data_IF_966683120988
#
_entry.id   IF_966683120988
#
_cell.length_a   1.000
_cell.length_b   1.000
_cell.length_c   1.000
_cell.angle_alpha   90.00
_cell.angle_beta   90.00
_cell.angle_gamma   90.00
#
_symmetry.space_group_name_H-M   'P 1'
#
loop_
_entity.id
_entity.type
_entity.pdbx_description
1 polymer ?
#
# COMPACT_ATOMS: atom_id res chain seq x y z
N UNK A 1 -20.29 -35.07 -24.39
CA UNK A 1 -19.81 -33.82 -24.04
C UNK A 1 -19.74 -34.03 -22.61
N UNK A 2 -18.70 -33.80 -22.05
CA UNK A 2 -18.04 -33.98 -20.42
C UNK A 2 -19.26 -33.21 -19.75
N UNK A 3 -19.39 -33.07 -17.73
CA UNK A 3 -19.72 -31.86 -17.40
C UNK A 3 -19.09 -30.58 -17.10
N UNK A 4 -18.17 -30.47 -17.49
CA UNK A 4 -17.19 -29.21 -17.91
C UNK A 4 -17.21 -28.34 -18.75
N UNK A 5 -17.66 -29.11 -19.80
CA UNK A 5 -17.99 -28.37 -20.89
C UNK A 5 -19.59 -27.40 -20.66
N UNK A 6 -20.71 -27.85 -20.14
CA UNK A 6 -21.72 -27.21 -19.88
C UNK A 6 -21.83 -26.27 -18.63
N UNK A 7 -20.29 -26.38 -17.63
CA UNK A 7 -20.59 -24.74 -16.73
C UNK A 7 -19.64 -23.74 -17.71
N UNK A 8 -18.52 -24.21 -18.53
CA UNK A 8 -18.50 -22.87 -19.07
C UNK A 8 -19.16 -22.37 -20.16
N UNK A 9 -20.54 -23.66 -20.74
CA UNK A 9 -21.53 -22.78 -21.62
C UNK A 9 -22.52 -22.16 -20.75
N UNK A 10 -22.99 -22.51 -18.71
CA UNK A 10 -23.52 -21.78 -17.95
C UNK A 10 -22.37 -19.92 -17.70
N UNK A 11 -21.46 -19.88 -18.14
CA UNK A 11 -20.75 -18.47 -18.09
C UNK A 11 -21.06 -17.63 -19.45
N UNK A 12 -21.94 -17.85 -20.39
CA UNK A 12 -22.53 -17.43 -21.51
C UNK A 12 -23.27 -16.32 -21.52
N UNK A 13 -23.66 -15.80 -20.14
CA UNK A 13 -24.28 -15.12 -19.36
C UNK A 13 -24.06 -13.74 -18.78
N UNK A 14 -23.69 -12.60 -19.36
CA UNK A 14 -23.13 -11.30 -19.02
C UNK A 14 -24.11 -11.17 -18.17
N UNK A 15 -23.95 -10.70 -16.70
CA UNK A 15 -24.21 -10.41 -15.44
C UNK A 15 -23.92 -8.36 -15.04
N UNK A 16 -25.30 -7.81 -14.92
CA UNK A 16 -25.19 -6.68 -14.56
C UNK A 16 -25.71 -6.31 -13.58
N UNK A 17 -24.94 -5.67 -12.31
CA UNK A 17 -25.13 -4.61 -11.58
C UNK A 17 -25.58 -3.63 -11.74
N UNK A 18 -26.68 -3.57 -11.02
CA UNK A 18 -27.46 -2.22 -11.16
C UNK A 18 -27.10 -1.40 -9.59
N UNK A 19 -26.85 -0.25 -9.28
CA UNK A 19 -26.87 0.32 -8.05
C UNK A 19 -27.12 1.71 -8.02
N UNK A 20 -27.38 2.06 -7.00
CA UNK A 20 -28.25 3.76 -6.75
C UNK A 20 -26.82 4.52 -5.58
N UNK A 21 -25.43 3.65 -5.82
CA UNK A 21 -24.02 4.23 -5.12
C UNK A 21 -23.72 4.50 -6.53
N UNK A 22 -23.01 5.47 -6.35
CA UNK A 22 -21.89 6.06 -7.42
C UNK A 22 -20.91 5.02 -8.32
N UNK A 23 -21.19 5.26 -9.52
CA UNK A 23 -20.37 3.98 -10.66
C UNK A 23 -19.45 3.83 -10.00
N UNK A 24 -18.33 5.11 -10.11
CA UNK A 24 -17.03 5.04 -9.96
C UNK A 24 -16.22 4.49 -8.71
N UNK A 25 -17.13 4.15 -7.73
CA UNK A 25 -17.12 3.72 -5.99
C UNK A 25 -17.14 2.25 -6.30
N UNK A 26 -18.17 2.08 -6.84
CA UNK A 26 -18.64 0.51 -6.87
C UNK A 26 -18.34 -0.37 -7.80
N UNK A 27 -17.98 0.18 -9.17
CA UNK A 27 -17.36 -0.49 -10.25
C UNK A 27 -16.34 -1.83 -10.16
N UNK A 28 -15.22 -1.03 -9.59
CA UNK A 28 -13.95 -2.00 -9.55
C UNK A 28 -14.09 -2.95 -8.63
N UNK A 29 -15.11 -2.85 -7.33
CA UNK A 29 -15.46 -3.84 -6.52
C UNK A 29 -16.26 -4.93 -6.59
N UNK A 30 -17.24 -4.51 -7.71
CA UNK A 30 -18.40 -5.23 -7.82
C UNK A 30 -17.61 -6.38 -9.17
N UNK A 31 -16.68 -5.95 -10.37
CA UNK A 31 -16.15 -6.24 -11.42
C UNK A 31 -15.20 -7.39 -10.95
N UNK A 32 -13.85 -6.69 -10.31
CA UNK A 32 -13.14 -7.37 -9.90
C UNK A 32 -13.16 -8.40 -8.71
N UNK A 33 -14.03 -8.29 -7.85
CA UNK A 33 -14.26 -8.83 -6.68
C UNK A 33 -15.51 -9.98 -6.67
N UNK A 34 -16.55 -9.01 -7.48
CA UNK A 34 -17.68 -9.76 -7.57
C UNK A 34 -18.15 -11.09 -8.85
N UNK A 35 -17.42 -10.97 -9.52
CA UNK A 35 -17.59 -11.02 -11.38
C UNK A 35 -18.65 -10.49 -11.60
N UNK A 36 -18.88 -9.61 -11.69
CA UNK A 36 -20.29 -8.81 -12.58
C UNK A 36 -19.23 -7.93 -13.89
N UNK A 37 -20.25 -8.22 -14.79
CA UNK A 37 -19.12 -7.88 -16.11
C UNK A 37 -19.56 -6.62 -16.75
N UNK A 38 -20.74 -6.17 -16.30
CA UNK A 38 -20.71 -4.30 -16.62
C UNK A 38 -21.76 -4.27 -15.12
N UNK A 39 -21.26 -2.64 -14.75
CA UNK A 39 -21.91 -1.92 -13.68
C UNK A 39 -22.47 -1.01 -14.20
N UNK A 40 -23.51 -0.43 -13.94
CA UNK A 40 -24.48 0.98 -14.21
C UNK A 40 -25.02 1.33 -12.35
N UNK A 41 -24.32 2.55 -12.73
CA UNK A 41 -24.40 3.05 -11.34
C UNK A 41 -24.94 4.71 -12.02
N UNK A 42 -24.98 5.75 -10.38
CA UNK A 42 -25.04 7.07 -10.55
C UNK A 42 -23.90 7.84 -11.02
N UNK A 43 -24.13 9.06 -11.92
CA UNK A 43 -22.30 9.51 -11.74
C UNK A 43 -22.44 10.58 -10.72
N UNK A 44 -21.46 11.30 -9.85
CA UNK A 44 -21.06 12.30 -9.09
C UNK A 44 -20.81 12.99 -10.72
N UNK A 45 -21.27 14.58 -9.85
CA UNK A 45 -20.83 15.73 -9.99
C UNK A 45 -19.46 15.96 -9.98
N UNK A 46 -19.22 16.28 -11.56
CA UNK A 46 -17.29 16.80 -11.74
C UNK A 46 -17.62 18.43 -11.70
N UNK A 47 -17.01 19.16 -11.05
CA UNK A 47 -16.11 20.24 -11.67
C UNK A 47 -14.57 20.30 -11.37
N UNK A 48 -14.41 20.68 -12.83
CA UNK A 48 -13.16 21.42 -12.72
C UNK A 48 -11.91 20.52 -12.58
N UNK A 49 -12.46 18.97 -13.04
CA UNK A 49 -11.63 17.38 -12.87
C UNK A 49 -11.61 16.39 -11.67
N UNK A 50 -12.32 17.79 -10.66
CA UNK A 50 -12.83 16.82 -9.45
C UNK A 50 -14.23 16.45 -8.85
N UNK A 51 -14.45 15.52 -8.49
CA UNK A 51 -15.65 14.97 -7.87
C UNK A 51 -16.16 15.90 -6.87
N UNK A 52 -17.36 16.56 -6.22
CA UNK A 52 -17.46 17.54 -6.04
C UNK A 52 -18.85 16.49 -4.71
N UNK A 53 -18.95 15.51 -4.25
CA UNK A 53 -19.54 14.16 -3.58
C UNK A 53 -20.94 14.42 -3.49
N UNK A 54 -21.64 15.09 -4.50
CA UNK A 54 -23.21 15.42 -4.88
C UNK A 54 -22.90 14.09 -6.16
N UNK A 55 -24.80 13.77 -5.92
CA UNK A 55 -24.82 13.10 -7.10
C UNK A 55 -25.33 14.01 -8.35
N UNK A 56 -25.42 13.59 -9.58
CA UNK A 56 -26.03 14.11 -10.52
C UNK A 56 -27.50 13.82 -10.50
N UNK A 57 -28.41 14.82 -10.99
CA UNK A 57 -30.23 15.15 -10.56
C UNK A 57 -30.35 13.42 -11.81
N UNK A 58 -29.94 12.83 -12.76
CA UNK A 58 -30.29 12.21 -13.88
C UNK A 58 -31.10 11.00 -13.23
N UNK A 59 -31.94 10.61 -13.86
CA UNK A 59 -32.20 9.24 -13.21
C UNK A 59 -31.51 8.18 -13.39
N UNK A 60 -30.77 7.06 -13.22
CA UNK A 60 -30.46 5.75 -13.77
C UNK A 60 -31.15 5.18 -15.16
N UNK A 61 -31.15 5.94 -15.86
CA UNK A 61 -30.82 4.98 -17.36
C UNK A 61 -30.52 3.58 -17.23
N UNK A 62 -31.02 2.31 -17.15
CA UNK A 62 -31.19 1.12 -17.59
C UNK A 62 -31.22 0.79 -19.15
N UNK A 63 -30.50 0.28 -20.08
CA UNK A 63 -31.29 0.14 -20.93
C UNK A 63 -31.49 -1.54 -21.32
N UNK A 64 -33.18 -1.73 -21.49
CA UNK A 64 -34.23 -2.33 -21.72
C UNK A 64 -33.22 -3.73 -21.88
N UNK A 65 -32.59 -3.82 -22.91
CA UNK A 65 -31.98 -5.20 -23.21
C UNK A 65 -30.30 -5.92 -23.09
N UNK A 66 -30.13 -5.09 -21.79
CA UNK A 66 -29.24 -5.41 -20.49
C UNK A 66 -29.41 -5.97 -19.61
N UNK A 67 -30.92 -6.17 -19.32
CA UNK A 67 -31.91 -6.87 -18.53
C UNK A 67 -32.06 -8.10 -17.59
N UNK A 68 -31.61 -8.99 -18.19
CA UNK A 68 -32.39 -10.46 -18.73
C UNK A 68 -31.16 -10.90 -17.22
N UNK A 69 -30.22 -10.22 -16.84
CA UNK A 69 -29.38 -11.32 -15.79
C UNK A 69 -29.04 -9.53 -14.98
N UNK A 70 -29.84 -8.86 -14.69
CA UNK A 70 -29.06 -7.84 -13.92
C UNK A 70 -29.51 -8.52 -12.34
N UNK A 71 -28.57 -7.38 -11.72
CA UNK A 71 -28.60 -7.90 -10.34
C UNK A 71 -28.84 -6.31 -9.52
N UNK A 72 -29.75 -5.91 -8.53
CA UNK A 72 -29.53 -5.04 -8.08
C UNK A 72 -28.88 -4.58 -6.95
N UNK A 73 -28.32 -3.95 -6.44
CA UNK A 73 -27.34 -3.37 -5.26
C UNK A 73 -27.97 -1.92 -4.61
N UNK A 74 -28.72 -1.75 -3.60
CA UNK A 74 -29.06 -0.56 -2.62
C UNK A 74 -28.89 -0.69 -1.53
N UNK A 75 -28.25 0.44 -0.61
CA UNK A 75 -28.21 0.85 0.95
C UNK A 75 -29.41 1.55 1.46
N UNK A 76 -30.45 1.46 0.83
CA UNK A 76 -31.53 2.50 1.40
C UNK A 76 -33.19 1.99 0.80
N UNK A 77 -34.11 1.42 2.03
CA UNK A 77 -35.35 1.52 2.05
C UNK A 77 -36.33 2.18 1.04
N UNK A 78 -35.54 4.08 0.79
CA UNK A 78 -36.35 4.61 -0.01
C UNK A 78 -36.41 4.42 -1.68
N UNK A 79 -35.17 3.59 -1.98
CA UNK A 79 -35.36 2.94 -3.25
C UNK A 79 -35.96 1.63 -4.18
N UNK A 80 -37.04 1.70 -3.14
CA UNK A 80 -38.25 0.39 -3.39
C UNK A 80 -38.78 1.07 -4.86
N UNK A 81 -38.89 2.50 -4.70
CA UNK A 81 -39.32 3.28 -6.05
C UNK A 81 -38.48 3.60 -7.20
N UNK A 82 -37.48 3.14 -7.05
CA UNK A 82 -36.30 3.30 -8.27
C UNK A 82 -37.19 2.27 -9.16
N UNK A 83 -37.16 2.43 -10.93
CA UNK A 83 -38.34 2.07 -12.00
C UNK A 83 -37.53 1.23 -12.33
N UNK A 84 -36.25 0.76 -12.15
CA UNK A 84 -34.87 -0.29 -12.66
C UNK A 84 -34.95 -1.53 -11.82
N UNK A 85 -35.85 -1.57 -10.90
CA UNK A 85 -35.78 -2.50 -9.36
C UNK A 85 -36.54 -3.68 -10.10
N UNK A 86 -37.58 -3.42 -10.85
CA UNK A 86 -38.92 -4.02 -11.34
C UNK A 86 -38.38 -4.83 -12.25
N UNK A 87 -36.87 -4.24 -13.37
CA UNK A 87 -36.38 -5.11 -13.57
C UNK A 87 -35.51 -6.14 -13.19
N UNK A 88 -34.84 -5.73 -12.46
CA UNK A 88 -33.73 -7.17 -11.78
C UNK A 88 -34.29 -8.82 -11.51
N UNK A 89 -33.44 -9.49 -11.76
CA UNK A 89 -33.68 -10.47 -11.18
C UNK A 89 -33.67 -10.72 -10.07
N UNK A 90 -32.45 -10.48 -9.03
CA UNK A 90 -32.15 -10.05 -7.79
C UNK A 90 -32.09 -9.04 -7.60
N UNK A 91 -32.52 -9.08 -6.18
CA UNK A 91 -31.78 -7.68 -5.30
C UNK A 91 -31.73 -7.98 -4.27
N UNK A 92 -30.40 -7.47 -3.60
CA UNK A 92 -29.84 -7.05 -2.45
C UNK A 92 -30.25 -6.16 -1.96
N UNK A 93 -30.67 -5.62 -0.80
CA UNK A 93 -30.99 -4.77 -0.07
C UNK A 93 -30.90 -4.52 1.10
N UNK A 94 -29.48 -3.39 1.26
CA UNK A 94 -29.06 -3.60 3.22
C UNK A 94 -30.08 -2.84 3.48
N UNK A 95 -30.71 -3.24 4.66
CA UNK A 95 -31.49 -2.76 5.77
C UNK A 95 -30.47 -2.12 6.66
N UNK A 96 -31.35 -1.60 7.63
CA UNK A 96 -31.11 -0.53 8.93
C UNK A 96 -30.59 -1.38 9.66
N UNK A 97 -30.94 -2.19 9.91
CA UNK A 97 -30.68 -3.11 10.92
C UNK A 97 -29.62 -4.27 10.39
N UNK A 98 -29.33 -4.61 9.02
CA UNK A 98 -27.97 -5.25 9.10
C UNK A 98 -27.48 -3.83 8.95
N UNK A 99 -27.70 -2.92 8.76
CA UNK A 99 -26.25 -1.95 8.89
C UNK A 99 -26.00 -1.37 9.86
N UNK A 100 -27.09 -1.49 11.19
CA UNK A 100 -26.01 -1.46 12.23
C UNK A 100 -25.41 -2.66 12.96
N UNK A 101 -25.87 -3.72 12.59
CA UNK A 101 -25.15 -5.34 12.83
C UNK A 101 -24.44 -5.59 12.04
N UNK A 102 -23.96 -4.92 11.11
CA UNK A 102 -22.71 -4.64 10.02
C UNK A 102 -21.34 -5.48 10.33
N UNK A 103 -20.91 -6.21 10.21
CA UNK A 103 -19.73 -6.49 10.91
C UNK A 103 -18.83 -6.65 9.42
N UNK A 104 -17.08 -6.35 9.48
CA UNK A 104 -16.13 -6.53 8.94
C UNK A 104 -16.47 -7.66 8.34
N UNK A 105 -16.30 -8.42 6.70
CA UNK A 105 -16.29 -9.87 7.15
C UNK A 105 -14.95 -10.01 6.95
N UNK A 106 -14.64 -11.01 7.37
CA UNK A 106 -13.29 -11.83 7.87
C UNK A 106 -12.65 -11.90 6.81
N UNK A 107 -11.21 -11.85 6.64
CA UNK A 107 -10.47 -12.15 5.31
C UNK A 107 -10.43 -13.31 4.66
N UNK A 108 -10.66 -14.14 5.32
CA UNK A 108 -10.46 -15.59 4.96
C UNK A 108 -11.74 -15.84 4.29
N UNK A 109 -13.21 -14.84 4.40
CA UNK A 109 -14.34 -15.01 3.41
C UNK A 109 -14.67 -14.66 2.63
N UNK A 110 -13.36 -13.60 2.16
CA UNK A 110 -13.50 -13.03 0.64
C UNK A 110 -13.53 -14.32 -0.59
N UNK A 111 -14.12 -13.88 -1.39
CA UNK A 111 -13.97 -14.81 -2.39
C UNK A 111 -12.81 -14.18 -2.93
N UNK A 112 -11.97 -12.89 -3.11
CA UNK A 112 -10.92 -13.05 -3.44
C UNK A 112 -10.19 -11.65 -2.68
N UNK A 113 -8.83 -12.11 -2.50
CA UNK A 113 -8.30 -11.49 -1.44
C UNK A 113 -8.21 -9.89 -2.10
N UNK A 114 -8.74 -9.32 -1.19
CA UNK A 114 -8.53 -7.58 -1.28
C UNK A 114 -7.59 -7.09 -1.02
N UNK A 115 -6.71 -6.58 -1.66
CA UNK A 115 -5.47 -6.08 -1.87
C UNK A 115 -5.82 -4.20 -1.41
N UNK A 116 -5.66 -3.50 -0.62
CA UNK A 116 -5.56 -2.13 -0.77
C UNK A 116 -3.77 -1.60 -0.88
N UNK A 117 -3.58 -1.54 -1.93
CA UNK A 117 -2.44 -0.76 -1.70
C UNK A 117 -2.25 0.86 -1.47
N UNK A 118 -3.29 1.74 -1.78
CA UNK A 118 -3.08 3.17 -1.51
C UNK A 118 -4.61 3.35 -0.39
N UNK A 119 -4.59 3.29 0.79
CA UNK A 119 -5.39 3.85 1.85
C UNK A 119 -5.31 4.90 1.55
N UNK A 120 -5.77 6.02 0.66
CA UNK A 120 -6.13 7.70 1.19
C UNK A 120 -7.09 7.88 2.26
N UNK A 121 -6.99 8.66 3.23
CA UNK A 121 -7.32 9.14 4.33
C UNK A 121 -9.03 9.04 4.23
N UNK A 122 -9.68 8.00 3.84
CA UNK A 122 -11.16 8.34 4.11
C UNK A 122 -12.04 7.88 5.65
N UNK A 123 -11.42 8.95 6.15
CA UNK A 123 -12.14 8.93 7.58
C UNK A 123 -13.74 8.69 7.13
N UNK A 124 -14.38 7.73 7.88
CA UNK A 124 -15.46 8.22 8.06
C UNK A 124 -15.77 9.35 9.07
N UNK A 125 -16.77 10.36 9.04
CA UNK A 125 -16.87 11.81 9.72
C UNK A 125 -17.18 10.99 10.95
N UNK A 126 -16.63 10.73 12.14
CA UNK A 126 -16.36 9.78 13.29
C UNK A 126 -15.47 11.00 14.34
N UNK A 127 -15.66 10.40 15.66
CA UNK A 127 -14.91 10.89 16.79
C UNK A 127 -13.66 10.63 16.13
N UNK A 128 -12.88 9.64 15.85
CA UNK A 128 -11.53 9.12 15.38
C UNK A 128 -11.20 10.46 14.52
N UNK A 129 -11.98 10.62 13.56
CA UNK A 129 -11.71 11.22 12.58
C UNK A 129 -10.88 13.03 13.29
N UNK A 130 -12.13 13.76 14.09
CA UNK A 130 -11.84 14.74 14.73
C UNK A 130 -10.70 14.50 15.62
N UNK A 131 -10.13 13.36 16.48
CA UNK A 131 -9.00 12.99 17.53
C UNK A 131 -7.73 13.42 16.30
N UNK A 132 -7.63 12.64 15.15
CA UNK A 132 -7.18 12.85 14.13
C UNK A 132 -6.37 14.30 13.89
N UNK A 133 -7.42 14.88 13.60
CA UNK A 133 -7.14 16.78 13.17
C UNK A 133 -6.66 17.34 14.87
N UNK A 134 -7.44 17.12 15.56
CA UNK A 134 -6.55 17.61 17.06
C UNK A 134 -5.20 16.82 17.54
N UNK A 135 -4.68 15.50 16.99
CA UNK A 135 -3.71 15.16 16.91
C UNK A 135 -2.52 15.83 15.86
N UNK A 136 -3.35 16.33 15.00
CA UNK A 136 -2.16 16.60 13.43
C UNK A 136 -1.67 17.85 13.93
N UNK A 137 -1.53 18.60 14.58
CA UNK A 137 -0.74 19.52 15.38
C UNK A 137 0.54 19.26 15.81
N UNK A 138 0.22 18.33 16.41
CA UNK A 138 1.21 17.69 17.61
C UNK A 138 2.26 16.34 16.59
N UNK A 139 1.48 15.85 15.85
CA UNK A 139 2.04 14.90 15.53
C UNK A 139 3.12 15.45 14.23
N UNK A 140 2.56 16.70 13.49
CA UNK A 140 3.70 17.52 12.98
C UNK A 140 4.81 18.13 13.47
N UNK A 141 4.52 18.43 14.46
CA UNK A 141 5.48 19.09 15.63
C UNK A 141 6.79 17.85 15.75
N UNK A 142 5.84 16.76 16.41
CA UNK A 142 6.33 15.68 17.03
C UNK A 142 7.64 14.74 15.82
N UNK A 143 6.89 14.81 14.03
CA UNK A 143 7.20 14.61 13.51
C UNK A 143 8.64 15.43 12.58
N UNK A 144 8.41 16.29 12.88
CA UNK A 144 9.96 17.39 12.21
C UNK A 144 10.67 17.08 13.63
N UNK A 145 10.71 17.03 14.98
CA UNK A 145 11.56 16.45 15.98
C UNK A 145 12.21 15.45 15.21
N UNK A 146 11.84 13.94 15.20
CA UNK A 146 11.98 13.27 15.13
C UNK A 146 12.91 13.40 14.05
N UNK A 147 12.71 13.88 12.54
CA UNK A 147 13.29 13.97 11.40
C UNK A 147 14.86 14.99 12.01
N UNK A 148 14.96 15.84 12.61
CA UNK A 148 15.92 16.56 13.25
C UNK A 148 17.02 15.24 14.28
N UNK A 149 16.25 14.62 15.08
CA UNK A 149 16.81 13.90 16.02
C UNK A 149 17.69 12.64 14.59
N UNK A 150 16.74 12.04 13.97
CA UNK A 150 17.75 11.02 12.63
C UNK A 150 18.65 11.84 12.26
N UNK A 151 18.65 12.81 11.71
CA UNK A 151 19.54 13.83 10.89
C UNK A 151 21.09 14.23 11.53
N UNK A 152 20.74 14.44 12.81
CA UNK A 152 21.82 15.07 13.38
C UNK A 152 22.86 15.02 14.44
N UNK A 153 21.92 13.69 14.84
CA UNK A 153 22.34 12.83 16.26
C UNK A 153 23.56 11.27 15.64
N UNK A 154 23.91 10.70 15.96
CA UNK A 154 24.31 9.98 15.76
C UNK A 154 23.74 8.57 16.31
N UNK A 155 23.89 7.55 15.88
CA UNK A 155 22.96 6.48 16.09
C UNK A 155 23.07 5.94 17.88
N UNK A 156 23.66 6.44 18.34
CA UNK A 156 24.14 5.83 19.68
C UNK A 156 23.01 6.82 20.48
N UNK A 157 23.47 8.21 20.44
CA UNK A 157 22.32 9.07 20.62
C UNK A 157 20.84 8.85 20.21
N UNK A 158 20.44 9.18 19.07
CA UNK A 158 19.15 9.29 18.21
C UNK A 158 18.54 8.10 18.69
N UNK A 159 18.63 6.61 18.71
CA UNK A 159 18.02 5.72 19.09
C UNK A 159 17.13 5.35 20.53
N UNK A 160 18.10 6.29 22.03
CA UNK A 160 17.54 6.55 23.27
C UNK A 160 16.19 7.40 22.80
N UNK A 161 16.80 8.45 22.22
CA UNK A 161 15.74 9.79 21.88
C UNK A 161 14.45 9.34 21.26
N UNK A 162 14.42 8.61 19.50
CA UNK A 162 13.79 8.27 19.27
C UNK A 162 12.93 6.99 19.95
N UNK A 163 13.18 6.05 20.84
CA UNK A 163 12.50 5.56 21.95
C UNK A 163 11.63 6.32 22.78
N UNK A 164 11.94 7.50 23.72
CA UNK A 164 11.59 8.24 24.44
C UNK A 164 10.15 8.83 24.09
N UNK A 165 10.10 9.21 22.33
CA UNK A 165 9.58 10.27 21.57
C UNK A 165 8.29 9.05 20.69
N UNK A 166 8.43 7.55 21.16
CA UNK A 166 7.72 6.84 20.82
C UNK A 166 8.12 5.94 19.69
N UNK A 167 9.37 5.72 19.09
CA UNK A 167 9.66 4.90 18.15
C UNK A 167 10.51 3.82 18.76
N UNK A 168 10.18 2.69 18.60
CA UNK A 168 10.84 1.81 18.97
C UNK A 168 11.39 0.80 17.99
N UNK A 169 12.71 0.21 17.64
CA UNK A 169 13.41 -0.37 16.94
C UNK A 169 13.99 -0.86 17.82
N UNK A 170 13.99 -2.32 16.98
CA UNK A 170 14.48 -3.55 17.95
C UNK A 170 15.46 -4.85 16.32
N UNK A 171 16.78 -4.51 17.01
CA UNK A 171 17.25 -5.25 15.77
C UNK A 171 17.11 -6.95 16.28
N UNK A 172 16.82 -7.43 15.45
CA UNK A 172 17.39 -9.28 15.62
C UNK A 172 18.52 -9.53 15.18
N UNK A 173 19.73 -9.95 15.45
CA UNK A 173 20.52 -11.00 14.24
C UNK A 173 20.74 -12.21 14.74
N UNK A 174 21.24 -13.14 14.07
CA UNK A 174 21.51 -14.42 14.12
C UNK A 174 22.63 -14.71 15.13
N UNK A 175 22.57 -15.66 15.93
CA UNK A 175 23.94 -15.41 16.77
C UNK A 175 24.60 -15.83 15.78
N UNK A 176 24.93 -16.16 14.89
CA UNK A 176 26.12 -16.80 14.13
C UNK A 176 26.74 -16.34 13.24
N UNK A 177 26.43 -14.96 13.04
CA UNK A 177 26.72 -13.89 12.40
C UNK A 177 28.20 -13.15 13.31
N UNK A 178 28.43 -13.20 14.20
CA UNK A 178 29.81 -12.74 15.44
C UNK A 178 30.92 -13.22 15.05
N UNK A 179 31.03 -14.27 14.32
CA UNK A 179 32.37 -15.22 13.97
C UNK A 179 32.98 -14.93 12.36
N UNK A 180 32.77 -13.67 11.98
CA UNK A 180 33.29 -14.01 10.86
C UNK A 180 34.00 -12.25 10.25
N UNK A 181 34.23 -11.32 11.40
CA UNK A 181 35.08 -10.09 11.26
C UNK A 181 36.59 -10.42 11.96
N UNK A 182 37.22 -11.14 12.43
CA UNK A 182 38.62 -11.57 12.62
C UNK A 182 39.16 -12.27 11.62
N UNK A 183 39.18 -11.93 10.49
CA UNK A 183 40.71 -12.20 9.60
C UNK A 183 40.12 -11.65 7.74
N UNK A 184 39.95 -10.44 7.99
CA UNK A 184 39.99 -9.93 6.25
C UNK A 184 41.23 -9.26 5.84
N UNK A 185 42.79 -9.93 6.09
CA UNK A 185 43.81 -10.04 5.56
C UNK A 185 43.78 -9.90 3.83
N UNK A 186 42.95 -9.45 3.00
CA UNK A 186 43.32 -9.54 1.72
C UNK A 186 42.35 -8.09 0.96
N UNK A 187 43.09 -7.63 -0.29
CA UNK A 187 42.64 -6.29 -0.33
C UNK A 187 41.57 -5.84 -1.15
N UNK A 188 40.31 -7.09 -1.23
CA UNK A 188 39.26 -6.42 -1.49
C UNK A 188 37.61 -7.47 -0.62
N UNK A 189 37.31 -6.16 0.24
CA UNK A 189 36.27 -6.90 0.91
C UNK A 189 35.21 -6.76 0.01
N UNK A 190 34.91 -8.09 -0.09
CA UNK A 190 33.44 -8.46 -0.74
C UNK A 190 32.51 -7.30 -0.14
N UNK A 191 31.71 -6.53 -1.22
CA UNK A 191 30.63 -5.90 -0.95
C UNK A 191 29.15 -6.70 -0.40
N UNK A 192 28.74 -6.35 0.22
CA UNK A 192 27.03 -6.66 0.91
C UNK A 192 25.99 -6.23 -0.09
N UNK A 193 24.60 -7.36 -0.87
CA UNK A 193 23.60 -6.46 -0.92
C UNK A 193 22.93 -7.12 -0.39
N UNK A 194 22.21 -6.23 0.01
CA UNK A 194 20.93 -6.40 1.24
C UNK A 194 19.66 -5.90 0.95
N UNK A 195 18.50 -7.23 0.91
CA UNK A 195 17.41 -7.74 0.24
C UNK A 195 16.07 -7.19 1.22
N UNK A 196 15.63 -5.97 1.04
CA UNK A 196 14.68 -5.46 2.08
C UNK A 196 13.58 -5.98 1.27
N UNK A 197 12.53 -6.15 2.61
CA UNK A 197 11.16 -5.77 2.25
C UNK A 197 10.71 -4.27 2.41
N UNK A 198 9.46 -4.07 1.54
CA UNK A 198 9.55 -2.46 1.65
C UNK A 198 8.07 -2.58 2.12
N UNK A 199 8.30 -1.90 4.07
CA UNK A 199 6.94 -1.14 4.34
C UNK A 199 6.62 0.32 4.75
N UNK A 200 8.11 1.00 4.67
CA UNK A 200 8.14 2.44 5.11
C UNK A 200 9.43 3.47 3.76
N UNK A 201 9.26 4.18 3.54
CA UNK A 201 10.68 5.40 3.25
C UNK A 201 11.84 4.71 4.25
N UNK A 202 11.77 4.53 5.42
CA UNK A 202 12.52 5.11 6.29
C UNK A 202 12.83 3.24 6.37
N UNK A 203 12.88 2.26 5.81
CA UNK A 203 13.31 0.88 6.01
C UNK A 203 15.17 0.43 5.38
N UNK A 204 15.43 1.48 4.49
CA UNK A 204 16.64 1.43 4.26
C UNK A 204 17.76 1.98 5.21
N UNK A 205 17.37 3.16 6.23
CA UNK A 205 18.28 3.66 6.69
C UNK A 205 17.76 2.80 7.93
N UNK A 206 16.91 2.13 8.34
CA UNK A 206 16.65 0.83 9.49
C UNK A 206 17.60 -0.02 9.15
N UNK A 207 18.17 -1.06 8.09
CA UNK A 207 19.03 -1.61 7.61
C UNK A 207 20.26 -1.04 7.69
N UNK A 208 20.51 0.30 7.35
CA UNK A 208 21.69 1.31 7.18
C UNK A 208 22.07 0.88 9.46
N UNK A 209 21.45 1.58 9.84
CA UNK A 209 20.89 1.17 11.69
C UNK A 209 21.44 -0.22 11.89
N UNK A 210 20.53 -0.75 11.44
CA UNK A 210 20.44 -2.82 11.86
C UNK A 210 21.96 -3.32 11.52
N UNK A 211 22.42 -3.03 10.84
CA UNK A 211 24.01 -3.30 9.81
C UNK A 211 25.17 -2.83 10.17
N UNK A 212 24.93 -1.26 11.07
CA UNK A 212 26.06 -0.08 11.29
C UNK A 212 26.77 -0.22 10.11
N UNK A 213 26.96 -0.18 8.77
CA UNK A 213 27.14 -0.09 7.58
C UNK A 213 27.26 1.55 7.62
N UNK A 214 28.90 2.07 7.79
CA UNK A 214 29.08 3.15 7.06
C UNK A 214 29.06 3.72 5.88
N UNK A 215 28.75 2.86 4.75
CA UNK A 215 28.89 2.81 3.27
C UNK A 215 27.97 2.33 2.88
N UNK A 216 26.81 2.25 3.40
CA UNK A 216 25.62 1.85 2.63
C UNK A 216 24.98 2.71 1.80
N UNK A 217 24.64 2.35 0.44
CA UNK A 217 23.94 2.90 -0.76
C UNK A 217 22.55 1.93 -1.13
N UNK A 218 21.31 3.41 -0.49
CA UNK A 218 20.15 2.45 -0.89
C UNK A 218 19.58 2.86 -2.68
N UNK A 219 19.30 1.71 -3.21
CA UNK A 219 18.65 1.89 -4.67
C UNK A 219 17.33 1.51 -4.48
N UNK A 220 16.71 3.13 -5.41
CA UNK A 220 14.97 2.72 -5.24
C UNK A 220 14.46 3.10 -6.48
N UNK A 221 13.40 2.53 -6.76
CA UNK A 221 12.44 3.00 -7.87
C UNK A 221 11.81 4.64 -8.01
N UNK A 222 11.18 4.39 -6.53
CA UNK A 222 10.10 5.96 -6.56
C UNK A 222 10.23 6.84 -5.41
N UNK A 223 11.67 7.51 -5.15
CA UNK A 223 11.69 8.59 -4.22
C UNK A 223 11.73 10.07 -5.16
N UNK A 224 10.79 10.85 -3.69
CA UNK A 224 11.51 12.14 -4.66
C UNK A 224 12.65 12.81 -4.25
N UNK A 225 12.68 13.68 -5.07
CA UNK A 225 13.67 14.82 -4.95
C UNK A 225 14.30 15.31 -3.36
N UNK A 226 12.89 15.60 -2.30
CA UNK A 226 13.25 16.03 -1.51
C UNK A 226 13.61 14.92 -0.48
N UNK A 227 13.24 13.40 -0.75
CA UNK A 227 13.26 12.75 0.21
C UNK A 227 14.75 12.01 -0.05
N UNK A 228 15.31 12.21 -1.07
CA UNK A 228 17.08 12.04 -1.78
C UNK A 228 17.96 12.96 -0.74
N UNK A 229 17.35 14.19 -0.67
CA UNK A 229 17.91 15.70 0.19
C UNK A 229 18.01 15.58 1.17
N UNK A 230 17.25 14.84 1.99
CA UNK A 230 16.89 14.76 3.58
C UNK A 230 17.75 13.31 4.31
N UNK A 231 17.93 12.06 3.06
CA UNK A 231 18.16 10.91 3.22
C UNK A 231 19.66 10.62 4.06
N UNK A 232 19.98 10.37 5.13
CA UNK A 232 21.15 10.02 5.89
C UNK A 232 22.34 9.44 5.05
N UNK A 233 21.63 8.43 4.38
CA UNK A 233 22.25 7.18 3.20
C UNK A 233 22.52 7.99 2.00
N UNK A 234 23.40 7.93 1.10
CA UNK A 234 23.26 7.58 -0.15
C UNK A 234 21.87 7.18 -0.93
N UNK A 235 21.54 7.48 -1.93
CA UNK A 235 20.06 7.59 -2.38
C UNK A 235 19.82 7.23 -3.83
N UNK A 236 20.01 6.19 -4.62
CA UNK A 236 20.30 6.12 -5.94
C UNK A 236 18.85 5.48 -6.61
N UNK A 237 18.47 6.35 -7.71
CA UNK A 237 17.13 6.13 -8.19
C UNK A 237 17.41 4.95 -9.16
N UNK A 238 16.32 4.18 -9.10
CA UNK A 238 16.43 3.31 -10.28
C UNK A 238 15.41 3.78 -11.29
N UNK A 239 15.44 2.98 -12.76
CA UNK A 239 14.65 3.75 -13.99
C UNK A 239 13.67 2.86 -14.55
N UNK A 240 13.58 1.95 -13.17
CA UNK A 240 12.85 0.82 -14.08
C UNK A 240 13.16 -0.17 -15.97
N UNK A 241 14.03 0.25 -16.18
CA UNK A 241 15.00 -0.59 -17.28
C UNK A 241 15.92 -1.68 -16.40
N UNK A 242 15.36 -2.88 -17.00
CA UNK A 242 16.19 -3.65 -16.03
C UNK A 242 18.26 -3.80 -16.32
N UNK A 243 18.21 -3.82 -18.04
CA UNK A 243 20.25 -3.70 -18.04
C UNK A 243 20.86 -2.57 -17.66
N UNK A 244 19.86 -1.19 -17.39
CA UNK A 244 20.52 0.01 -16.98
C UNK A 244 20.39 -0.12 -15.90
N UNK A 245 19.33 -0.44 -14.95
CA UNK A 245 19.68 -0.96 -13.27
C UNK A 245 20.35 -1.37 -13.33
N UNK A 246 20.51 -3.08 -13.89
CA UNK A 246 21.45 -3.96 -13.80
C UNK A 246 22.79 -3.52 -13.91
N UNK A 247 23.24 -2.80 -14.71
CA UNK A 247 24.72 -2.61 -14.42
C UNK A 247 24.99 -0.93 -13.80
N UNK A 248 23.74 -0.27 -13.42
CA UNK A 248 24.02 0.52 -12.24
C UNK A 248 24.45 -0.02 -10.64
N UNK A 249 23.63 -1.10 -10.64
CA UNK A 249 23.84 -1.89 -9.26
C UNK A 249 25.00 -2.88 -9.36
N UNK A 250 25.27 -2.89 -10.37
CA UNK A 250 26.84 -3.50 -10.78
C UNK A 250 28.38 -2.82 -10.11
N UNK A 251 27.42 -1.77 -10.73
CA UNK A 251 29.18 -0.56 -10.62
C UNK A 251 28.77 0.27 -8.85
N UNK A 252 27.17 0.04 -8.59
CA UNK A 252 27.29 0.32 -7.24
C UNK A 252 28.18 -0.54 -6.16
N UNK A 253 27.40 -1.39 -6.04
CA UNK A 253 27.73 -3.03 -5.12
C UNK A 253 29.54 -3.03 -5.71
N UNK A 254 30.71 -2.65 -6.44
CA UNK A 254 31.68 -2.37 -6.60
C UNK A 254 32.37 -1.18 -5.87
N UNK A 255 31.57 -0.67 -5.27
CA UNK A 255 32.02 1.20 -4.39
C UNK A 255 31.62 0.65 -3.21
N UNK A 256 30.49 0.40 -2.49
CA UNK A 256 29.52 0.17 -1.70
C UNK A 256 28.95 -1.10 -1.23
N UNK A 257 28.35 -0.78 0.26
CA UNK A 257 27.09 -1.66 0.54
C UNK A 257 26.10 -1.44 0.05
N UNK A 258 25.36 -2.29 -1.15
CA UNK A 258 23.86 -1.62 -1.33
C UNK A 258 22.67 -2.33 -0.64
N UNK A 259 22.10 -1.61 -0.24
CA UNK A 259 20.22 -2.27 -0.28
C UNK A 259 19.38 -1.48 -1.13
N UNK A 260 18.56 -2.96 -1.28
CA UNK A 260 17.42 -2.83 -2.44
C UNK A 260 15.99 -3.00 -1.58
N UNK A 261 15.21 -2.43 -2.37
CA UNK A 261 13.62 -2.76 -1.94
C UNK A 261 12.64 -3.37 -3.29
N UNK A 262 13.36 -4.64 -3.76
CA UNK A 262 12.75 -5.62 -5.13
C UNK A 262 11.24 -5.23 -4.97
N UNK A 263 10.43 -4.91 -3.88
CA UNK A 263 8.93 -4.76 -4.27
C UNK A 263 8.69 -3.31 -5.51
N UNK A 264 9.66 -2.65 -5.19
CA UNK A 264 9.30 -1.35 -6.02
C UNK A 264 8.44 -0.39 -5.45
N UNK A 265 7.56 -0.48 -4.09
CA UNK A 265 6.77 0.21 -4.15
C UNK A 265 6.85 -0.11 -1.95
N UNK A 266 6.23 0.12 -1.44
CA UNK A 266 5.87 0.45 -0.21
C UNK A 266 4.54 -0.39 0.21
N UNK A 267 4.44 -1.17 0.92
CA UNK A 267 3.35 -2.01 1.24
C UNK A 267 3.09 -2.26 2.64
N UNK A 268 2.05 -1.62 3.16
CA UNK A 268 1.58 -1.96 4.68
C UNK A 268 1.35 -2.45 5.08
N UNK A 269 0.48 -4.13 4.35
CA UNK A 269 -0.37 -4.83 4.30
C UNK A 269 0.48 -5.78 5.23
N UNK A 270 -0.10 -7.06 5.62
CA UNK A 270 0.67 -8.01 6.49
C UNK A 270 1.33 -9.43 5.38
N UNK A 271 1.30 -8.90 4.28
CA UNK A 271 1.83 -9.81 3.17
C UNK A 271 2.98 -9.29 2.02
N UNK A 272 3.87 -9.65 1.40
CA UNK A 272 4.72 -9.20 1.14
C UNK A 272 4.12 -8.89 -1.03
N UNK A 273 4.75 -7.45 -1.36
CA UNK A 273 4.76 -8.19 -2.79
C UNK A 273 5.52 -9.00 -3.79
N UNK A 274 5.32 -8.93 -4.96
CA UNK A 274 6.33 -9.31 -5.75
C UNK A 274 7.39 -8.88 -5.75
N UNK A 275 8.71 -9.89 -5.81
CA UNK A 275 10.06 -8.95 -5.77
C UNK A 275 9.96 -8.90 -7.22
N UNK A 276 10.88 -8.19 -7.65
CA UNK A 276 11.78 -8.05 -8.92
C UNK A 276 13.18 -9.01 -8.77
N UNK A 277 13.92 -9.93 -9.86
CA UNK A 277 14.35 -11.04 -9.71
C UNK A 277 15.44 -10.53 -9.86
N UNK A 278 15.69 -9.11 -10.15
CA UNK A 278 17.02 -7.89 -10.57
C UNK A 278 18.46 -8.65 -9.67
N UNK A 279 17.57 -8.30 -8.24
CA UNK A 279 18.62 -8.39 -7.09
C UNK A 279 19.65 -10.32 -7.11
N UNK A 280 18.87 -11.13 -7.34
CA UNK A 280 19.28 -12.69 -7.79
C UNK A 280 20.22 -12.56 -9.09
N UNK A 281 20.05 -11.70 -9.73
CA UNK A 281 20.64 -11.62 -11.22
C UNK A 281 21.82 -11.35 -10.68
N UNK A 282 22.00 -9.96 -10.32
CA UNK A 282 23.55 -9.21 -10.08
C UNK A 282 24.22 -10.13 -8.46
N UNK A 283 23.56 -10.47 -7.81
CA UNK A 283 24.86 -11.28 -6.73
C UNK A 283 24.93 -12.63 -6.92
N UNK A 284 25.48 -13.52 -6.68
CA UNK A 284 25.28 -14.89 -5.99
C UNK A 284 25.12 -14.79 -4.70
N UNK A 285 25.09 -13.74 -4.10
CA UNK A 285 25.39 -13.94 -2.24
C UNK A 285 24.51 -12.58 -2.29
N UNK A 286 23.43 -12.89 -1.10
CA UNK A 286 22.48 -11.86 -0.75
C UNK A 286 22.37 -11.93 0.78
N UNK A 287 21.88 -10.89 1.16
CA UNK A 287 21.73 -11.22 2.83
C UNK A 287 20.47 -10.41 2.80
N UNK A 288 19.29 -11.35 3.07
CA UNK A 288 17.80 -10.79 3.25
C UNK A 288 17.59 -9.53 4.40
N UNK A 289 16.77 -9.16 4.43
CA UNK A 289 16.42 -8.61 6.01
C UNK A 289 15.08 -8.20 5.81
N UNK A 290 14.71 -8.59 7.18
CA UNK A 290 13.04 -8.35 7.02
C UNK A 290 13.28 -7.19 8.27
N UNK A 291 11.77 -6.32 7.78
CA UNK A 291 11.71 -5.29 8.30
C UNK A 291 10.22 -5.43 8.67
N UNK A 292 9.56 -5.24 9.87
CA UNK A 292 8.41 -5.03 10.64
C UNK A 292 7.77 -3.74 10.80
N UNK A 293 6.82 -3.54 10.44
CA UNK A 293 6.25 -2.13 11.18
C UNK A 293 5.33 -2.35 11.38
N UNK A 294 4.79 -1.85 12.87
CA UNK A 294 3.69 -1.90 13.40
C UNK A 294 3.30 -0.39 13.40
N UNK A 295 1.71 0.53 13.10
CA UNK A 295 1.48 1.64 13.24
C UNK A 295 0.31 1.70 14.12
N UNK A 296 0.29 2.25 14.98
CA UNK A 296 -1.03 2.45 15.61
C UNK A 296 -2.32 3.40 15.31
N UNK A 297 -2.53 4.43 15.19
CA UNK A 297 -3.59 5.34 14.94
C UNK A 297 -3.61 5.67 13.76
N UNK A 298 -2.34 5.78 12.60
CA UNK A 298 -3.04 6.06 11.31
C UNK A 298 -2.38 5.64 10.56
N UNK A 299 -3.04 4.67 8.90
CA UNK A 299 -2.64 3.96 8.23
C UNK A 299 -1.81 5.35 7.36
N UNK A 300 -0.41 5.04 7.27
CA UNK A 300 0.08 5.77 6.42
C UNK A 300 -0.52 6.09 4.88
N UNK A 301 -0.54 6.88 4.24
CA UNK A 301 -1.34 6.77 3.30
C UNK A 301 -0.52 7.89 2.43
N UNK A 302 0.44 7.34 1.10
CA UNK A 302 -0.27 7.49 -0.32
C UNK A 302 1.02 6.60 -1.53
N UNK A 303 0.25 5.88 -2.18
CA UNK A 303 1.22 5.88 -3.11
C UNK A 303 1.62 7.16 -4.47
N UNK A 304 0.02 8.04 -4.36
CA UNK A 304 0.40 9.04 -5.10
C UNK A 304 0.42 10.84 -4.41
N UNK A 305 0.83 10.52 -3.33
CA UNK A 305 0.93 11.96 -2.33
C UNK A 305 2.35 12.12 -1.81
N UNK A 306 2.36 13.32 -1.00
CA UNK A 306 4.01 13.21 -0.37
C UNK A 306 4.46 12.45 0.68
N UNK A 307 4.78 11.09 0.14
CA UNK A 307 5.47 9.80 0.52
C UNK A 307 6.66 10.26 1.80
N UNK A 308 7.35 11.44 1.74
CA UNK A 308 8.15 12.09 2.90
C UNK A 308 7.42 12.47 4.51
N UNK A 309 5.99 12.43 4.09
CA UNK A 309 5.06 13.00 5.29
C UNK A 309 4.63 11.63 6.04
N UNK A 310 5.24 10.41 5.58
CA UNK A 310 4.46 9.33 5.82
C UNK A 310 5.55 9.34 7.70
N UNK A 311 6.34 9.57 7.77
CA UNK A 311 7.13 9.71 8.93
C UNK A 311 6.04 10.91 10.36
N UNK A 312 5.29 11.31 9.82
CA UNK A 312 4.35 12.19 10.38
C UNK A 312 3.35 11.60 11.26
N UNK A 313 3.14 10.33 10.44
CA UNK A 313 1.90 9.77 10.67
C UNK A 313 2.67 8.32 11.66
N UNK A 314 3.10 8.36 11.96
CA UNK A 314 3.90 7.17 13.15
C UNK A 314 3.59 7.84 14.42
N UNK A 315 2.22 7.84 14.94
CA UNK A 315 2.22 7.61 16.52
C UNK A 315 2.80 6.43 16.75
N UNK A 316 3.20 7.04 18.23
CA UNK A 316 3.65 5.70 19.55
C UNK A 316 2.27 4.88 19.34
#
# INVERSE_FOLDING_TARGET
MSGGELEVLRRGKKTVGVSNLPQVMVESFLRDHLDIDYVVGKDLKVFCGYFVGLMEERELIVPDNILCNAVGISGCKKCFGCPWFAHCKEIYLVNEQERRNWHQLPRNSYPKPLIFHDGRLAFRPSFLALAMFMWLPLGFTLGIIRILIALTLPFEIAVPLMHFIGIKIRVSKPNNLSTSSSNRKDGKAKRRLYVCNHKTLLDPILVSYGTRSTTLTAVTYSLSRMSEIISPIKTVRLTRHRDQDAELMHKLLSQSDLVVCPEGTTCREPYLLRFSPLFSEISKEVFPVAVNCHISMFYGTTARGLKFLDPLFFPS
#
